data_IF_737799682782
#
_entry.id   IF_737799682782
#
_cell.length_a   1.000
_cell.length_b   1.000
_cell.length_c   1.000
_cell.angle_alpha   90.00
_cell.angle_beta   90.00
_cell.angle_gamma   90.00
#
_symmetry.space_group_name_H-M   'P 1'
#
loop_
_entity.id
_entity.type
_entity.pdbx_description
1 polymer ?
#
# COMPACT_ATOMS: atom_id res chain seq x y z
N UNK A 1 3.02 -12.24 10.69
CA UNK A 1 3.37 -12.11 9.83
C UNK A 1 2.05 -12.39 8.67
N UNK A 2 0.84 -12.76 8.79
CA UNK A 2 -0.25 -12.69 7.78
C UNK A 2 -0.90 -11.04 7.99
N UNK A 3 -0.77 -10.50 9.19
CA UNK A 3 -1.44 -9.11 9.00
C UNK A 3 -0.68 -8.27 8.59
N UNK A 4 0.78 -8.38 8.17
CA UNK A 4 1.98 -7.32 7.74
C UNK A 4 1.73 -7.81 6.25
N UNK A 5 0.91 -8.64 5.81
CA UNK A 5 1.01 -9.47 4.02
C UNK A 5 0.11 -8.58 3.43
N UNK A 6 -0.95 -8.92 4.75
CA UNK A 6 -2.40 -8.62 4.11
C UNK A 6 -2.55 -7.06 4.41
N UNK A 7 -2.38 -6.31 5.51
CA UNK A 7 -2.34 -5.09 5.52
C UNK A 7 -2.05 -4.11 4.44
N UNK A 8 -0.30 -4.38 4.25
CA UNK A 8 0.14 -3.76 2.98
C UNK A 8 0.04 -4.16 1.89
N UNK A 9 -0.87 -5.04 1.64
CA UNK A 9 -1.19 -5.11 0.54
C UNK A 9 -2.35 -4.37 0.05
N UNK A 10 -3.43 -4.69 1.18
CA UNK A 10 -4.89 -4.05 0.82
C UNK A 10 -4.94 -2.49 1.22
N UNK A 11 -3.75 -2.00 2.06
CA UNK A 11 -3.65 -0.32 2.29
C UNK A 11 -2.97 0.40 1.64
N UNK A 12 -1.97 -0.17 0.76
CA UNK A 12 -0.83 0.70 0.07
C UNK A 12 -0.72 -0.25 -1.22
N UNK A 13 -0.67 -1.04 -1.85
CA UNK A 13 0.20 -2.06 -3.06
C UNK A 13 -1.21 -2.18 -4.19
N UNK A 14 -2.48 -2.59 -3.97
CA UNK A 14 -3.39 -2.19 -4.68
C UNK A 14 -3.59 -0.78 -5.06
N UNK A 15 -3.03 -0.38 -6.04
CA UNK A 15 -3.41 0.98 -6.47
C UNK A 15 -4.37 1.34 -7.67
N UNK A 16 -4.39 2.20 -8.26
CA UNK A 16 -5.15 2.75 -9.63
C UNK A 16 -4.03 3.19 -10.59
N UNK A 17 -4.20 2.47 -11.97
CA UNK A 17 -3.14 2.67 -13.33
C UNK A 17 -3.47 4.35 -13.41
N UNK A 18 -4.54 5.02 -13.26
CA UNK A 18 -5.50 6.02 -13.60
C UNK A 18 -4.30 6.87 -12.65
N UNK A 19 -4.27 6.73 -11.46
CA UNK A 19 -3.15 7.97 -11.03
C UNK A 19 -2.18 8.66 -11.35
N UNK A 20 -1.67 8.05 -11.89
CA UNK A 20 0.24 7.72 -12.93
C UNK A 20 -0.89 9.21 -13.80
N UNK A 21 -1.12 8.45 -14.52
CA UNK A 21 -2.46 9.76 -15.67
C UNK A 21 -2.62 10.81 -15.55
N UNK A 22 -3.64 10.90 -14.34
CA UNK A 22 -4.89 11.75 -13.77
C UNK A 22 -3.71 13.33 -13.55
N UNK A 23 -2.68 12.09 -12.94
CA UNK A 23 -1.60 13.54 -12.30
C UNK A 23 -0.98 14.44 -13.46
N UNK A 24 -0.53 13.91 -14.66
CA UNK A 24 0.35 14.46 -15.79
C UNK A 24 -0.93 15.14 -16.82
N UNK A 25 -2.12 14.36 -17.09
CA UNK A 25 -2.95 14.81 -17.61
C UNK A 25 -3.90 15.78 -17.96
N UNK A 26 -4.50 15.56 -16.23
CA UNK A 26 -5.58 16.07 -15.75
C UNK A 26 -4.88 17.47 -14.72
N UNK A 27 -4.16 16.86 -13.62
CA UNK A 27 -4.17 18.10 -13.11
C UNK A 27 -2.64 18.79 -13.54
N UNK A 28 -1.82 18.24 -14.91
CA UNK A 28 -0.86 19.22 -15.12
C UNK A 28 0.52 19.29 -14.48
N UNK A 29 0.90 18.11 -13.75
CA UNK A 29 2.04 18.51 -12.81
C UNK A 29 3.12 18.67 -13.40
N UNK A 30 3.93 19.49 -13.47
CA UNK A 30 5.17 19.34 -13.73
C UNK A 30 6.25 18.93 -13.04
N UNK A 31 7.11 18.06 -13.75
CA UNK A 31 8.22 17.09 -13.32
C UNK A 31 9.25 17.60 -11.65
N UNK A 32 9.58 18.88 -12.05
CA UNK A 32 10.40 19.79 -11.28
C UNK A 32 9.82 20.55 -9.88
N UNK A 33 8.06 20.55 -9.69
CA UNK A 33 7.43 20.30 -8.49
C UNK A 33 6.86 19.08 -7.96
N UNK A 34 6.77 18.20 -8.67
CA UNK A 34 6.71 16.73 -8.28
C UNK A 34 8.11 16.84 -7.65
N UNK A 35 9.30 16.94 -8.08
CA UNK A 35 10.48 16.47 -7.75
C UNK A 35 10.24 17.49 -6.10
N UNK A 36 10.30 18.93 -6.02
CA UNK A 36 10.17 19.16 -5.27
C UNK A 36 8.99 18.96 -3.78
N UNK A 37 8.10 18.43 -3.96
CA UNK A 37 7.32 17.96 -2.82
C UNK A 37 7.92 16.35 -2.87
N UNK A 38 8.38 16.26 -3.15
CA UNK A 38 8.99 14.49 -2.70
C UNK A 38 9.87 14.71 -1.75
N UNK A 39 10.68 15.43 -2.06
CA UNK A 39 11.77 15.89 -0.74
C UNK A 39 10.98 16.33 -0.15
N UNK A 40 10.09 17.47 0.11
CA UNK A 40 9.53 17.80 1.18
C UNK A 40 8.69 16.93 2.07
N UNK A 41 8.01 15.67 1.48
CA UNK A 41 7.29 14.18 2.22
C UNK A 41 8.38 13.47 2.62
N UNK A 42 9.26 13.40 2.01
CA UNK A 42 10.68 12.63 2.67
C UNK A 42 11.31 13.63 4.20
N UNK A 43 10.74 14.85 4.45
CA UNK A 43 11.27 15.42 5.39
C UNK A 43 10.18 15.57 5.82
N UNK A 44 8.87 14.73 5.90
CA UNK A 44 7.56 15.07 7.26
C UNK A 44 7.74 13.60 7.25
N UNK A 45 7.71 12.39 6.02
CA UNK A 45 8.05 11.30 6.65
C UNK A 45 8.75 10.89 7.81
N UNK A 46 10.31 11.87 7.63
CA UNK A 46 11.39 11.43 8.19
C UNK A 46 10.89 12.31 10.02
N UNK A 47 9.90 13.17 10.13
CA UNK A 47 9.63 14.28 11.24
C UNK A 47 8.63 13.20 11.90
N UNK A 48 7.76 12.86 10.89
CA UNK A 48 6.71 11.36 11.73
C UNK A 48 7.47 10.30 12.20
N UNK A 49 8.04 9.33 11.87
CA UNK A 49 8.82 8.61 12.06
C UNK A 49 9.61 8.97 13.44
N UNK A 50 10.35 9.66 13.33
CA UNK A 50 10.70 10.82 14.82
C UNK A 50 9.66 10.76 15.84
N UNK A 51 8.43 11.59 15.47
CA UNK A 51 7.83 11.81 16.72
C UNK A 51 6.83 10.59 16.88
N UNK A 52 6.82 9.58 15.98
CA UNK A 52 5.77 8.18 16.37
C UNK A 52 7.03 7.81 17.30
N UNK A 53 8.12 7.59 16.88
CA UNK A 53 9.50 6.80 17.96
C UNK A 53 9.34 7.38 19.26
N UNK A 54 9.56 8.41 19.50
CA UNK A 54 9.48 9.39 21.07
C UNK A 54 8.47 8.93 21.64
N UNK A 55 7.25 8.89 21.03
CA UNK A 55 6.40 9.21 21.95
C UNK A 55 5.00 7.94 21.49
N UNK A 56 4.90 7.49 20.26
CA UNK A 56 4.01 6.28 20.06
C UNK A 56 4.32 4.97 20.69
N UNK A 57 5.36 5.11 21.63
CA UNK A 57 5.44 3.75 22.37
C UNK A 57 4.24 2.95 23.73
N UNK A 58 3.89 4.47 23.92
CA UNK A 58 2.43 4.19 24.98
C UNK A 58 1.07 4.43 24.17
N UNK A 59 1.30 4.82 23.03
CA UNK A 59 -0.02 4.83 22.29
C UNK A 59 -0.53 3.17 21.58
N UNK A 60 -1.66 3.23 21.87
CA UNK A 60 -2.54 2.25 21.11
C UNK A 60 -2.58 2.11 19.41
N UNK A 61 -1.53 0.95 19.25
CA UNK A 61 -1.11 1.07 17.50
C UNK A 61 -2.39 0.83 16.92
N UNK A 62 -3.41 0.04 17.65
CA UNK A 62 -4.56 -0.29 16.56
C UNK A 62 -5.21 0.91 15.97
N UNK A 63 -5.28 1.70 17.25
CA UNK A 63 -6.18 3.46 17.06
C UNK A 63 -5.76 4.18 15.90
N UNK A 64 -4.11 4.72 16.62
CA UNK A 64 -3.72 5.00 15.54
C UNK A 64 -3.38 4.67 14.00
N UNK A 65 -3.43 3.60 13.83
CA UNK A 65 -3.18 3.25 12.10
C UNK A 65 -4.25 3.24 11.98
N UNK A 66 -5.45 2.93 12.34
CA UNK A 66 -6.56 2.89 11.76
C UNK A 66 -7.26 4.47 11.67
N UNK A 67 -7.02 4.94 12.35
CA UNK A 67 -7.10 6.83 12.87
C UNK A 67 -6.60 7.14 11.37
N UNK A 68 -5.42 6.65 11.07
CA UNK A 68 -4.32 7.77 10.30
C UNK A 68 -4.53 7.51 8.73
N UNK A 69 -4.52 5.79 8.95
CA UNK A 69 -5.03 5.25 7.49
C UNK A 69 -6.17 5.87 6.77
N UNK A 70 -7.41 6.24 7.87
CA UNK A 70 -8.85 5.95 7.02
C UNK A 70 -8.57 8.01 6.84
N UNK A 71 -8.01 8.90 8.26
CA UNK A 71 -7.84 10.32 7.52
C UNK A 71 -7.16 10.47 6.78
N UNK A 72 -5.73 9.72 5.90
CA UNK A 72 -5.86 9.64 4.94
C UNK A 72 -6.29 9.61 3.43
N UNK A 73 -7.08 8.81 3.45
CA UNK A 73 -7.98 8.11 2.81
C UNK A 73 -9.20 8.67 2.57
N UNK A 74 -9.63 9.53 3.74
CA UNK A 74 -11.01 10.46 3.20
C UNK A 74 -9.96 11.65 2.64
N UNK A 75 -9.07 11.92 3.01
CA UNK A 75 -8.39 13.34 2.51
C UNK A 75 -7.91 13.38 0.88
N UNK A 76 -7.86 12.08 0.61
CA UNK A 76 -7.60 11.64 -0.83
C UNK A 76 -8.47 11.30 -1.65
N UNK A 77 -9.30 10.69 -1.15
CA UNK A 77 -10.61 10.74 -1.79
C UNK A 77 -11.00 11.58 -2.45
N UNK A 78 -11.17 12.98 -1.27
CA UNK A 78 -12.13 14.09 -1.45
C UNK A 78 -10.81 14.96 -2.70
N UNK A 79 -9.58 14.82 -2.63
CA UNK A 79 -9.30 15.75 -3.71
C UNK A 79 -9.04 15.09 -4.49
N UNK A 80 -9.11 13.45 -4.81
CA UNK A 80 -9.34 12.52 -6.29
C UNK A 80 -10.62 13.02 -6.82
N UNK A 81 -11.47 12.78 -6.08
CA UNK A 81 -13.46 12.89 -6.88
C UNK A 81 -12.88 14.07 -7.24
N UNK A 82 -12.85 15.29 -6.47
CA UNK A 82 -12.98 16.71 -7.28
C UNK A 82 -12.15 16.98 -8.29
N UNK A 83 -10.70 16.21 -8.29
CA UNK A 83 -9.69 16.57 -9.53
C UNK A 83 -10.55 15.29 -10.81
N UNK A 84 -11.03 14.76 -10.91
CA UNK A 84 -11.49 13.51 -11.61
C UNK A 84 -12.91 13.98 -12.18
N UNK A 85 -13.95 14.53 -11.56
CA UNK A 85 -14.91 15.54 -11.90
C UNK A 85 -14.95 16.83 -12.52
N UNK A 86 -13.60 16.95 -12.44
CA UNK A 86 -13.16 18.86 -12.92
C UNK A 86 -13.59 19.91 -12.17
N UNK A 87 -13.60 19.57 -10.83
CA UNK A 87 -14.08 21.21 -9.89
C UNK A 87 -12.94 21.40 -9.40
N UNK A 88 -12.03 20.96 -9.09
CA UNK A 88 -10.32 21.54 -8.88
C UNK A 88 -9.54 20.67 -9.82
N UNK A 89 -8.83 21.11 -10.63
CA UNK A 89 -8.01 20.70 -11.38
C UNK A 89 -6.25 21.89 -11.61
N UNK A 90 -5.88 21.64 -10.14
CA UNK A 90 -4.52 22.80 -9.83
C UNK A 90 -3.39 21.89 -9.39
N UNK A 91 -2.03 21.91 -9.77
CA UNK A 91 -1.04 20.78 -9.34
C UNK A 91 -1.09 21.22 -7.77
N UNK A 92 -0.63 22.05 -7.13
CA UNK A 92 -0.61 22.04 -6.01
C UNK A 92 -1.56 21.80 -5.33
N UNK A 93 -2.67 21.79 -6.03
CA UNK A 93 -4.15 20.53 -4.62
C UNK A 93 -3.67 19.14 -4.98
N UNK A 94 -3.36 18.82 -5.84
CA UNK A 94 -2.90 17.14 -6.56
C UNK A 94 -1.88 17.02 -5.78
N UNK A 95 -0.69 17.70 -5.46
CA UNK A 95 0.15 17.54 -5.13
C UNK A 95 0.69 17.34 -3.88
N UNK A 96 -0.49 17.96 -2.76
CA UNK A 96 -0.60 17.42 -1.47
C UNK A 96 -1.07 16.59 -1.24
N UNK A 97 -1.69 15.48 -2.11
CA UNK A 97 -2.68 14.43 -1.82
C UNK A 97 -1.74 13.61 -1.05
N UNK A 98 -0.59 13.25 -1.96
CA UNK A 98 0.78 12.35 -1.36
C UNK A 98 1.12 12.68 0.07
N UNK A 99 1.37 13.83 0.38
CA UNK A 99 1.82 13.78 1.30
C UNK A 99 1.49 13.84 3.09
N UNK A 100 -0.17 13.86 2.85
CA UNK A 100 -0.92 12.86 3.57
C UNK A 100 -1.30 11.26 3.07
N UNK A 101 -0.88 10.98 2.74
CA UNK A 101 -0.63 8.92 2.18
C UNK A 101 0.42 8.47 3.06
N UNK A 102 1.94 9.36 3.00
CA UNK A 102 3.19 9.06 3.19
C UNK A 102 2.81 8.85 4.80
N UNK A 103 1.97 9.85 5.81
CA UNK A 103 1.96 9.89 7.23
C UNK A 103 1.74 8.67 8.07
N UNK A 104 0.54 7.63 7.37
CA UNK A 104 0.09 6.41 7.40
C UNK A 104 1.09 5.36 7.40
N UNK A 105 1.94 5.66 6.38
CA UNK A 105 2.92 4.84 5.92
C UNK A 105 3.54 4.81 7.10
N UNK A 106 4.74 6.21 7.66
CA UNK A 106 5.33 6.27 8.58
C UNK A 106 5.30 5.32 9.82
N UNK A 107 3.74 5.98 9.84
CA UNK A 107 3.42 5.02 11.54
C UNK A 107 3.16 3.85 11.43
N UNK A 108 3.06 3.18 10.63
CA UNK A 108 2.87 1.74 9.90
C UNK A 108 4.60 1.16 10.43
N UNK A 109 5.24 1.93 9.36
CA UNK A 109 6.20 1.27 9.56
C UNK A 109 7.28 1.32 10.87
N UNK A 110 7.38 2.45 11.75
CA UNK A 110 7.76 2.45 12.82
C UNK A 110 7.06 1.32 13.75
N UNK A 111 5.61 1.19 14.24
CA UNK A 111 4.77 -0.07 14.52
C UNK A 111 5.44 -1.33 14.09
N UNK A 112 5.90 -1.34 13.07
CA UNK A 112 6.32 -2.55 12.08
C UNK A 112 7.61 -3.17 12.79
N UNK A 113 8.38 -2.27 12.84
CA UNK A 113 9.55 -2.02 13.52
C UNK A 113 9.64 -2.07 15.08
N UNK A 114 8.90 -1.90 15.83
CA UNK A 114 8.37 -2.46 17.26
C UNK A 114 8.09 -3.95 17.24
N UNK A 115 7.34 -4.13 16.99
CA UNK A 115 6.85 -5.83 16.51
C UNK A 115 8.16 -6.40 16.70
N UNK A 116 8.92 -6.12 15.62
CA UNK A 116 10.14 -7.08 15.06
C UNK A 116 10.79 -7.02 16.02
N UNK A 117 11.82 -5.80 16.67
CA UNK A 117 12.39 -6.02 18.26
C UNK A 117 11.68 -6.73 18.85
N UNK A 118 10.44 -6.71 19.37
CA UNK A 118 9.93 -7.13 20.20
C UNK A 118 9.98 -8.68 20.04
N UNK A 119 9.42 -9.44 19.05
CA UNK A 119 9.87 -10.94 18.36
C UNK A 119 11.01 -11.38 18.26
N UNK A 120 11.82 -10.61 17.89
CA UNK A 120 13.33 -11.32 18.12
C UNK A 120 14.39 -11.68 19.49
N UNK A 121 13.83 -12.79 19.65
CA UNK A 121 14.78 -13.44 20.78
C UNK A 121 16.28 -13.02 20.66
N UNK A 122 17.06 -13.47 21.19
CA UNK A 122 18.44 -13.61 21.83
C UNK A 122 19.02 -14.77 20.59
N UNK A 123 19.92 -13.80 19.55
CA UNK A 123 20.56 -14.85 18.61
C UNK A 123 19.90 -15.46 17.31
N UNK A 124 18.50 -14.34 17.04
CA UNK A 124 17.36 -14.79 15.94
C UNK A 124 17.26 -13.91 15.15
N UNK A 125 17.80 -12.38 15.31
CA UNK A 125 16.76 -11.03 15.19
C UNK A 125 16.95 -11.16 13.63
N UNK A 126 18.36 -11.27 13.14
CA UNK A 126 18.33 -10.92 11.92
C UNK A 126 17.67 -11.67 11.06
N UNK A 127 17.47 -13.04 11.61
CA UNK A 127 15.98 -13.88 10.67
C UNK A 127 14.66 -13.58 10.73
N UNK A 128 14.87 -13.03 12.29
CA UNK A 128 13.28 -12.45 12.57
C UNK A 128 12.99 -11.22 11.63
N UNK A 129 13.80 -10.25 11.50
CA UNK A 129 14.00 -8.74 10.94
C UNK A 129 13.85 -9.24 9.36
N UNK A 130 15.10 -10.16 8.80
CA UNK A 130 14.98 -10.58 7.04
C UNK A 130 13.58 -11.26 6.85
N UNK A 131 12.92 -12.17 7.84
CA UNK A 131 11.77 -12.86 7.48
C UNK A 131 10.30 -11.69 7.66
N UNK A 132 10.14 -10.62 8.44
CA UNK A 132 9.06 -9.87 7.94
C UNK A 132 9.73 -8.71 7.45
N UNK A 133 10.77 -8.23 7.26
CA UNK A 133 11.09 -7.86 5.79
C UNK A 133 10.35 -8.28 4.59
N UNK A 134 10.72 -8.91 4.71
CA UNK A 134 10.49 -9.77 2.78
C UNK A 134 9.05 -10.17 2.74
N UNK A 135 8.35 -10.30 4.00
CA UNK A 135 6.67 -10.29 4.03
C UNK A 135 6.30 -8.83 3.90
N UNK A 136 7.02 -7.76 3.93
CA UNK A 136 6.28 -6.47 4.48
C UNK A 136 6.28 -5.78 2.69
N UNK A 137 7.83 -6.38 2.07
CA UNK A 137 7.98 -6.23 0.57
C UNK A 137 7.37 -6.69 -0.58
N UNK A 138 6.94 -8.09 0.17
CA UNK A 138 6.15 -8.68 -1.07
C UNK A 138 5.02 -8.43 -1.16
N UNK A 139 4.12 -7.65 -1.22
CA UNK A 139 2.72 -6.82 -1.48
C UNK A 139 2.71 -6.10 -2.41
N UNK A 140 3.88 -5.41 -2.10
CA UNK A 140 4.16 -4.66 -3.84
C UNK A 140 4.56 -5.16 -4.90
N UNK A 141 5.01 -6.25 -5.11
CA UNK A 141 4.75 -7.17 -6.48
C UNK A 141 3.51 -7.44 -6.63
N UNK A 142 2.66 -8.41 -5.61
CA UNK A 142 1.84 -8.72 -5.54
C UNK A 142 0.57 -8.10 -6.30
N UNK A 143 0.78 -6.65 -5.65
CA UNK A 143 -0.43 -5.40 -5.57
C UNK A 143 -0.34 -5.15 -6.81
N UNK A 144 0.98 -4.77 -7.27
CA UNK A 144 0.63 -4.77 -8.50
C UNK A 144 0.12 -5.35 -9.97
N UNK A 145 0.71 -6.64 -10.01
CA UNK A 145 -0.02 -8.00 -10.68
C UNK A 145 -1.48 -7.95 -10.17
N UNK A 146 -2.09 -7.63 -8.85
CA UNK A 146 -3.86 -7.93 -9.15
C UNK A 146 -4.18 -6.44 -9.40
N UNK A 147 -3.43 -5.19 -9.56
CA UNK A 147 -3.93 -3.62 -10.23
C UNK A 147 -3.77 -3.82 -12.26
N UNK A 148 -3.14 -4.44 -11.82
CA UNK A 148 -3.11 -5.01 -13.38
C UNK A 148 -4.16 -5.60 -13.77
N UNK A 149 -4.32 -6.79 -13.24
CA UNK A 149 -5.41 -7.75 -13.70
C UNK A 149 -6.54 -6.88 -14.09
N UNK A 150 -6.87 -6.44 -12.62
CA UNK A 150 -8.29 -5.60 -12.21
C UNK A 150 -8.33 -4.60 -13.59
N UNK A 151 -7.20 -3.78 -13.65
CA UNK A 151 -7.21 -2.48 -15.07
C UNK A 151 -7.86 -3.30 -16.08
N UNK A 152 -6.76 -4.13 -16.64
CA UNK A 152 -7.80 -4.55 -18.21
C UNK A 152 -8.83 -5.00 -18.46
N UNK A 153 -9.87 -4.57 -17.07
CA UNK A 153 -11.20 -4.51 -17.36
C UNK A 153 -11.86 -3.13 -17.33
N UNK A 154 -10.85 -2.40 -17.27
CA UNK A 154 -11.07 -0.74 -16.85
C UNK A 154 -10.39 0.46 -17.95
N UNK A 155 -11.02 1.34 -19.19
CA UNK A 155 -10.14 2.15 -20.11
C UNK A 155 -9.58 2.85 -19.27
N UNK A 156 -8.52 2.32 -18.85
CA UNK A 156 -7.81 3.75 -17.91
C UNK A 156 -6.35 3.77 -18.48
N UNK A 157 -6.80 3.98 -20.33
CA UNK A 157 -5.04 3.63 -20.66
C UNK A 157 -4.79 5.16 -21.08
N UNK A 158 -3.24 5.75 -21.10
CA UNK A 158 -2.95 7.26 -21.42
C UNK A 158 -3.82 7.54 -22.48
N UNK A 159 -4.32 6.77 -23.63
CA UNK A 159 -5.49 7.25 -24.90
C UNK A 159 -6.75 7.88 -24.20
N UNK A 160 -7.35 6.86 -23.24
CA UNK A 160 -9.04 7.40 -22.97
C UNK A 160 -8.68 8.53 -21.88
N UNK A 161 -7.52 8.53 -21.03
CA UNK A 161 -7.32 9.64 -20.07
C UNK A 161 -7.30 10.93 -20.62
N UNK A 162 -6.49 10.98 -22.35
CA UNK A 162 -6.57 12.23 -22.97
C UNK A 162 -7.88 12.52 -23.43
N UNK A 163 -8.52 11.52 -23.97
CA UNK A 163 -10.14 12.20 -24.30
C UNK A 163 -11.29 12.96 -23.13
N UNK A 164 -10.85 12.62 -21.95
CA UNK A 164 -11.15 13.45 -21.11
C UNK A 164 -13.41 13.31 -20.93
N UNK A 165 -13.41 12.18 -21.25
CA UNK A 165 -14.72 12.00 -21.36
C UNK A 165 -15.25 11.44 -20.21
N UNK A 166 -16.72 11.75 -19.70
CA UNK A 166 -17.40 11.47 -19.17
C UNK A 166 -17.83 9.62 -18.83
N UNK A 167 -17.58 9.15 -19.67
CA UNK A 167 -17.60 7.33 -19.41
C UNK A 167 -16.01 6.99 -18.96
N UNK A 168 -14.42 7.40 -19.06
CA UNK A 168 -13.51 7.62 -18.81
C UNK A 168 -13.58 8.20 -17.19
N UNK A 169 -13.94 9.09 -17.00
CA UNK A 169 -13.71 9.86 -15.45
C UNK A 169 -14.67 8.41 -14.48
N UNK A 170 -16.07 7.72 -15.19
CA UNK A 170 -16.83 7.14 -13.80
C UNK A 170 -15.53 6.24 -13.93
N UNK A 171 -14.59 5.18 -15.31
CA UNK A 171 -14.05 4.14 -15.11
C UNK A 171 -12.59 4.87 -13.93
N UNK A 172 -12.21 6.06 -14.04
CA UNK A 172 -11.56 6.42 -13.23
C UNK A 172 -11.68 6.01 -11.76
N UNK A 173 -12.95 6.77 -11.54
CA UNK A 173 -13.86 6.92 -10.36
C UNK A 173 -13.94 5.58 -9.95
N UNK A 174 -14.39 4.37 -10.24
CA UNK A 174 -14.38 3.14 -10.09
C UNK A 174 -13.45 2.84 -9.19
N UNK A 175 -11.95 3.05 -10.26
CA UNK A 175 -11.02 2.03 -9.48
C UNK A 175 -10.50 2.56 -8.57
N UNK A 176 -10.32 3.95 -8.39
CA UNK A 176 -10.13 4.78 -7.03
C UNK A 176 -11.49 3.83 -5.77
N UNK A 177 -12.41 3.97 -6.01
CA UNK A 177 -13.65 3.34 -5.31
C UNK A 177 -12.63 1.76 -4.97
N UNK A 178 -12.38 0.97 -6.20
CA UNK A 178 -12.27 -0.60 -5.01
C UNK A 178 -10.84 -0.48 -4.41
N UNK A 179 -9.16 0.69 -4.87
CA UNK A 179 -8.42 1.23 -3.78
C UNK A 179 -8.97 1.17 -2.67
N UNK A 180 -9.83 2.38 -2.29
CA UNK A 180 -10.32 2.71 -0.68
C UNK A 180 -11.15 1.54 -0.07
N UNK A 181 -12.17 1.02 -0.72
CA UNK A 181 -12.43 -0.46 -0.78
C UNK A 181 -12.13 -1.60 0.00
N UNK A 182 -10.51 -1.91 -0.62
CA UNK A 182 -9.30 -2.04 -0.44
C UNK A 182 -8.38 -1.62 0.89
N UNK A 183 -8.61 -0.63 1.31
CA UNK A 183 -8.13 0.01 2.46
C UNK A 183 -8.98 -0.31 3.22
N UNK A 184 -10.32 0.63 3.09
CA UNK A 184 -11.66 -0.02 4.11
C UNK A 184 -11.02 -1.09 4.97
N UNK A 185 -10.99 -2.43 3.68
CA UNK A 185 -11.16 -3.74 4.10
C UNK A 185 -9.84 -4.57 5.19
N UNK A 186 -8.68 -3.47 4.87
CA UNK A 186 -7.37 -3.67 5.55
C UNK A 186 -7.59 -2.76 7.12
N UNK A 187 -8.07 -1.87 7.06
CA UNK A 187 -8.56 -1.91 8.26
C UNK A 187 -8.86 -3.00 9.45
N UNK A 188 -9.68 -3.55 8.65
CA UNK A 188 -10.75 -4.54 9.53
C UNK A 188 -9.81 -6.29 9.84
N UNK A 189 -8.85 -5.94 9.14
CA UNK A 189 -7.68 -6.90 9.53
C UNK A 189 -6.45 -6.43 10.62
N UNK A 190 -6.70 -5.13 11.01
CA UNK A 190 -6.02 -4.32 12.31
C UNK A 190 -5.98 -4.88 13.30
N UNK A 191 -7.75 -5.67 13.84
CA UNK A 191 -7.79 -6.43 14.84
C UNK A 191 -6.45 -7.51 15.26
N UNK A 192 -6.56 -7.81 14.45
CA UNK A 192 -5.15 -9.04 14.81
C UNK A 192 -3.98 -8.61 15.36
N UNK A 193 -3.46 -7.18 14.63
CA UNK A 193 -2.17 -6.25 15.35
C UNK A 193 -2.59 -6.53 16.83
N UNK A 194 -1.13 -6.58 17.97
CA UNK A 194 -1.70 -6.78 19.22
C UNK A 194 -1.59 -5.39 19.39
N UNK A 195 -2.29 -4.66 20.60
CA UNK A 195 -2.80 -3.47 20.72
C UNK A 195 -1.62 -2.78 21.30
N UNK A 196 -0.49 -3.10 22.30
CA UNK A 196 0.07 -2.32 22.49
C UNK A 196 2.11 -3.93 22.45
N UNK A 197 2.82 -3.00 23.21
CA UNK A 197 4.22 -3.65 23.49
C UNK A 197 3.79 -4.66 24.47
N UNK A 198 2.77 -4.09 25.67
CA UNK A 198 2.99 -5.07 27.17
C UNK A 198 2.00 -6.41 26.00
N UNK A 199 0.74 -6.30 25.26
CA UNK A 199 0.25 -7.40 24.75
C UNK A 199 1.25 -8.54 23.96
N UNK A 200 1.98 -7.65 23.23
CA UNK A 200 2.98 -8.38 22.54
C UNK A 200 3.89 -9.68 23.61
N UNK A 201 4.47 -9.01 24.55
CA UNK A 201 5.43 -9.57 25.34
C UNK A 201 4.54 -10.73 26.51
N UNK A 202 3.22 -10.29 26.46
CA UNK A 202 1.94 -11.49 27.19
C UNK A 202 2.12 -12.48 26.08
N UNK A 203 1.55 -12.53 25.08
CA UNK A 203 1.70 -13.45 23.94
C UNK A 203 3.20 -14.31 23.72
N UNK A 204 4.30 -13.69 23.80
CA UNK A 204 5.39 -14.26 23.84
C UNK A 204 5.42 -15.31 24.96
N UNK A 205 4.98 -14.65 25.93
CA UNK A 205 5.33 -15.44 27.25
C UNK A 205 3.89 -16.69 27.66
N UNK A 206 3.22 -16.54 26.96
CA UNK A 206 1.86 -17.68 26.90
C UNK A 206 1.48 -17.91 26.16
N UNK A 207 2.19 -17.73 24.64
CA UNK A 207 1.50 -17.90 23.67
C UNK A 207 2.05 -19.51 23.27
N UNK A 208 0.70 -20.47 22.71
CA UNK A 208 1.02 -21.25 22.41
C UNK A 208 2.29 -21.48 20.97
N UNK A 209 3.26 -23.03 20.56
CA UNK A 209 4.30 -22.90 19.68
C UNK A 209 3.15 -23.69 18.60
N UNK A 210 2.77 -23.14 17.30
CA UNK A 210 2.11 -23.77 16.09
C UNK A 210 3.17 -23.47 15.37
N UNK A 211 4.00 -24.78 15.15
CA UNK A 211 5.01 -24.99 14.26
C UNK A 211 4.37 -25.08 12.39
N UNK A 212 3.40 -25.78 12.57
CA UNK A 212 2.87 -26.23 11.60
C UNK A 212 1.84 -25.10 10.69
N UNK A 213 1.36 -24.18 11.09
CA UNK A 213 0.97 -22.98 11.12
C UNK A 213 2.03 -22.17 10.38
N UNK A 214 3.10 -21.95 11.37
CA UNK A 214 4.24 -21.06 10.86
C UNK A 214 5.02 -21.87 9.18
N UNK A 215 5.10 -23.42 9.58
CA UNK A 215 5.71 -23.73 8.03
C UNK A 215 4.80 -23.38 6.82
N UNK A 216 3.53 -23.25 6.67
CA UNK A 216 1.97 -22.87 5.83
C UNK A 216 2.53 -21.87 5.57
N UNK A 217 2.59 -20.84 6.55
CA UNK A 217 2.57 -19.59 6.12
C UNK A 217 3.80 -19.29 5.42
N UNK A 218 5.11 -19.88 5.60
CA UNK A 218 6.27 -19.66 4.69
C UNK A 218 6.17 -20.34 3.54
N UNK A 219 5.35 -21.45 3.41
CA UNK A 219 5.34 -21.87 1.90
C UNK A 219 4.66 -21.15 1.01
N UNK A 220 3.28 -20.70 1.65
CA UNK A 220 2.31 -19.79 0.99
C UNK A 220 3.30 -18.31 0.50
N UNK A 221 4.18 -17.87 1.42
CA UNK A 221 4.78 -16.54 0.95
C UNK A 221 5.49 -16.91 0.54
N UNK A 222 6.12 -17.72 -0.20
CA UNK A 222 6.98 -18.16 -1.01
C UNK A 222 6.36 -18.09 -2.39
N UNK A 223 5.48 -19.41 -2.29
CA UNK A 223 4.85 -19.56 -3.23
C UNK A 223 4.39 -18.14 -4.12
N UNK A 224 3.58 -17.19 -3.64
CA UNK A 224 2.99 -15.76 -3.61
C UNK A 224 4.63 -15.38 -3.88
N UNK A 225 5.38 -15.63 -3.92
CA UNK A 225 6.75 -14.74 -4.47
C UNK A 225 7.35 -14.98 -5.77
N UNK A 226 6.83 -16.54 -5.71
CA UNK A 226 7.08 -16.80 -7.44
C UNK A 226 5.92 -16.77 -8.23
N UNK A 227 4.67 -16.51 -8.49
CA UNK A 227 3.95 -15.91 -8.82
C UNK A 227 4.23 -14.37 -9.25
N UNK A 228 4.26 -13.87 -8.11
CA UNK A 228 4.80 -12.20 -8.66
C UNK A 228 5.68 -12.27 -9.04
N UNK A 229 7.04 -12.60 -8.83
CA UNK A 229 8.02 -12.47 -9.87
C UNK A 229 7.44 -13.23 -11.28
N UNK A 230 6.80 -14.15 -11.49
CA UNK A 230 6.71 -14.86 -12.64
C UNK A 230 5.47 -13.79 -13.63
N UNK A 231 4.41 -13.66 -13.20
CA UNK A 231 4.01 -12.18 -13.58
C UNK A 231 4.28 -10.88 -14.22
N UNK A 232 5.31 -10.31 -12.79
CA UNK A 232 6.21 -9.58 -13.64
C UNK A 232 6.63 -9.59 -14.70
N UNK A 233 7.79 -10.71 -14.71
CA UNK A 233 8.49 -11.16 -15.57
C UNK A 233 7.62 -11.30 -16.68
N UNK A 234 6.63 -11.62 -17.42
CA UNK A 234 5.75 -12.26 -18.29
C UNK A 234 5.28 -10.60 -18.55
N UNK A 235 5.36 -9.36 -17.73
CA UNK A 235 4.54 -8.14 -18.82
C UNK A 235 6.15 -7.52 -19.27
N UNK A 236 7.17 -8.55 -19.26
CA UNK A 236 8.60 -7.83 -20.19
C UNK A 236 8.48 -8.36 -21.13
N UNK A 237 8.04 -9.66 -21.40
CA UNK A 237 8.20 -9.86 -22.81
C UNK A 237 7.03 -9.86 -23.63
N UNK A 238 7.23 -9.18 -24.90
CA UNK A 238 6.05 -8.80 -26.09
C UNK A 238 4.96 -10.24 -26.07
N UNK A 239 5.53 -11.79 -26.24
CA UNK A 239 5.15 -12.91 -26.39
C UNK A 239 4.17 -13.00 -25.50
N UNK A 240 4.66 -12.68 -24.13
CA UNK A 240 3.80 -13.65 -22.67
C UNK A 240 2.61 -12.18 -22.24
N UNK A 241 2.94 -11.05 -22.57
CA UNK A 241 2.62 -9.53 -22.37
C UNK A 241 0.62 -9.48 -22.02
N UNK A 242 0.18 -10.46 -23.30
CA UNK A 242 -1.05 -10.86 -23.36
C UNK A 242 -1.60 -12.05 -22.86
N UNK A 243 -1.01 -12.70 -22.04
CA UNK A 243 -1.64 -13.32 -20.78
C UNK A 243 -2.48 -12.51 -19.61
N UNK A 244 -3.47 -13.72 -18.95
CA UNK A 244 -4.26 -12.13 -17.82
C UNK A 244 -3.65 -12.30 -17.02
N UNK A 245 -2.76 -13.17 -16.46
CA UNK A 245 -1.58 -12.98 -15.26
C UNK A 245 -0.87 -11.52 -15.52
N UNK A 246 -0.55 -11.54 -16.48
CA UNK A 246 0.49 -10.43 -17.20
C UNK A 246 -0.66 -9.10 -17.21
N UNK A 247 -1.67 -8.95 -16.68
CA UNK A 247 -2.84 -7.88 -17.30
C UNK A 247 -2.96 -7.63 -18.59
N UNK A 248 -2.61 -8.50 -19.67
CA UNK A 248 -3.11 -8.16 -21.03
C UNK A 248 -4.36 -8.92 -21.63
N UNK A 249 -4.94 -8.41 -22.14
CA UNK A 249 -6.54 -8.60 -22.70
C UNK A 249 -6.80 -10.46 -23.17
N UNK A 250 -5.33 -11.03 -23.83
CA UNK A 250 -5.37 -12.08 -24.08
C UNK A 250 -4.86 -11.44 -25.13
N UNK A 251 -3.98 -12.56 -25.91
CA UNK A 251 -3.83 -13.18 -27.33
C UNK A 251 -4.61 -14.36 -27.54
#
# INVERSE_FOLDING_TARGET
MIFYFMFNLLSAEIDSLAGNYILVYWAHVEPVNRAVVRVITFIILATAVFAVGRWGTHWNWRYIVVITTLSGVVIDAIVQYLTIYDIVRHQWFYIGVPLTADVPQAIQFVVSTFVIVELAGDGNEGLIYGLLTTVANLPSTFGKMVTNVYSTQLKVTKADIETDTAEVRNHAAYSYLVVYGTTVLACCWVMILPPQKAAVKEMLQHGGKYPIIGALIIVLTFVILCVSVTAILMTMFESTSCYLLAGGQGC
#
